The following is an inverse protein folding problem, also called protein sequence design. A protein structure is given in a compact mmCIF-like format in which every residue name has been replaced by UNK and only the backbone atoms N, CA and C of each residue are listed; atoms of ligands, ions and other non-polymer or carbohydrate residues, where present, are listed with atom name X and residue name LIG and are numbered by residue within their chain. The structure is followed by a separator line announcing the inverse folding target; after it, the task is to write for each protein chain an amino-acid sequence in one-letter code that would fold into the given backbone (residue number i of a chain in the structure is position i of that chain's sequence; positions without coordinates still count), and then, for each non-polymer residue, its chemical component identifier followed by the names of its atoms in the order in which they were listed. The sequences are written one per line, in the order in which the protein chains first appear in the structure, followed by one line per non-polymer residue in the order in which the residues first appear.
data_IF_634576618821
#
_entry.id   IF_634576618821
#
_cell.length_a   1.000
_cell.length_b   1.000
_cell.length_c   1.000
_cell.angle_alpha   90.00
_cell.angle_beta   90.00
_cell.angle_gamma   90.00
#
_symmetry.space_group_name_H-M   'P 1'
#
loop_
_entity.id
_entity.type
_entity.pdbx_description
1 polymer ?
#
# COMPACT_ATOMS: atom_id res chain seq x y z
N UNK A 1 3.86 -50.30 -20.50
CA UNK A 1 4.74 -49.25 -19.70
C UNK A 1 4.99 -47.96 -20.02
N UNK A 2 5.71 -48.02 -21.59
CA UNK A 2 6.46 -46.78 -22.09
C UNK A 2 5.44 -45.79 -21.91
N UNK A 3 4.24 -46.51 -22.81
CA UNK A 3 3.46 -45.19 -23.70
C UNK A 3 2.35 -44.10 -22.46
N UNK A 4 2.14 -45.07 -21.44
CA UNK A 4 1.71 -44.66 -20.09
C UNK A 4 2.70 -43.41 -19.44
N UNK A 5 3.93 -44.03 -19.23
CA UNK A 5 4.82 -42.45 -19.16
C UNK A 5 5.29 -41.58 -19.89
N UNK A 6 4.80 -41.87 -21.20
CA UNK A 6 5.35 -40.80 -22.03
C UNK A 6 3.99 -39.91 -22.25
N UNK A 7 2.66 -40.28 -21.59
CA UNK A 7 0.92 -39.99 -21.94
C UNK A 7 1.08 -38.57 -20.16
N UNK A 8 1.52 -39.25 -19.03
CA UNK A 8 1.60 -39.12 -18.11
C UNK A 8 3.04 -37.56 -18.01
N UNK A 9 3.83 -37.74 -18.73
CA UNK A 9 4.80 -36.95 -18.90
C UNK A 9 4.54 -35.79 -19.60
N UNK A 10 3.78 -35.89 -20.90
CA UNK A 10 3.12 -34.72 -21.90
C UNK A 10 2.01 -34.17 -21.30
N UNK A 11 1.05 -34.73 -20.29
CA UNK A 11 0.11 -34.22 -19.31
C UNK A 11 0.45 -33.26 -18.69
N UNK A 12 1.44 -33.83 -18.35
CA UNK A 12 2.49 -32.98 -17.18
C UNK A 12 3.14 -31.45 -17.72
N UNK A 13 3.35 -31.33 -18.81
CA UNK A 13 4.08 -30.24 -19.59
C UNK A 13 3.09 -29.27 -19.67
N UNK A 14 2.33 -29.56 -20.17
CA UNK A 14 0.81 -29.16 -20.68
C UNK A 14 0.49 -28.54 -19.23
N UNK A 15 0.04 -29.05 -17.95
CA UNK A 15 0.00 -28.85 -17.17
C UNK A 15 0.63 -27.17 -16.78
N UNK A 16 2.32 -27.55 -16.57
CA UNK A 16 2.90 -26.58 -16.27
C UNK A 16 2.92 -25.36 -17.40
N UNK A 17 2.93 -25.61 -18.60
CA UNK A 17 2.82 -24.93 -19.78
C UNK A 17 1.51 -23.63 -19.61
N UNK A 18 0.45 -24.16 -19.41
CA UNK A 18 -0.97 -23.68 -19.18
C UNK A 18 -0.83 -22.89 -17.43
N UNK A 19 0.00 -23.36 -16.40
CA UNK A 19 -0.04 -22.69 -15.51
C UNK A 19 1.00 -21.35 -15.44
N UNK A 20 1.97 -21.96 -16.28
CA UNK A 20 3.09 -20.22 -16.58
C UNK A 20 2.21 -19.48 -17.49
N UNK A 21 1.38 -19.96 -18.72
CA UNK A 21 0.46 -18.93 -19.72
C UNK A 21 -0.28 -18.34 -18.31
N UNK A 22 -0.98 -18.61 -17.72
CA UNK A 22 -1.84 -18.07 -16.89
C UNK A 22 -1.50 -17.21 -15.53
N UNK A 23 -0.17 -17.42 -15.08
CA UNK A 23 0.64 -16.33 -14.61
C UNK A 23 1.03 -15.52 -15.15
N UNK A 24 2.09 -15.62 -16.06
CA UNK A 24 2.96 -14.46 -17.00
C UNK A 24 1.60 -13.32 -17.61
N UNK A 25 0.51 -14.08 -18.22
CA UNK A 25 0.30 -13.52 -19.37
C UNK A 25 -1.08 -13.41 -18.78
N UNK A 26 -2.16 -14.60 -18.21
CA UNK A 26 -3.45 -14.12 -17.64
C UNK A 26 -3.61 -12.84 -16.04
N UNK A 27 -3.21 -13.27 -15.54
CA UNK A 27 -2.69 -12.69 -13.76
C UNK A 27 -3.06 -10.84 -14.61
N UNK A 28 -1.40 -10.73 -15.20
CA UNK A 28 -1.32 -9.04 -15.55
C UNK A 28 -2.23 -8.61 -16.59
N UNK A 29 -2.93 -9.36 -17.26
CA UNK A 29 -4.10 -9.02 -18.46
C UNK A 29 -5.56 -8.62 -17.58
N UNK A 30 -6.03 -9.58 -16.15
CA UNK A 30 -6.40 -9.38 -15.39
C UNK A 30 -6.95 -8.45 -14.84
N UNK A 31 -5.36 -8.14 -13.71
CA UNK A 31 -5.35 -6.73 -13.13
C UNK A 31 -5.36 -5.41 -14.05
N UNK A 32 -4.67 -5.51 -14.80
CA UNK A 32 -4.72 -4.67 -15.75
C UNK A 32 -6.08 -4.02 -16.38
N UNK A 33 -7.09 -4.85 -17.04
CA UNK A 33 -8.33 -4.69 -16.95
C UNK A 33 -8.90 -4.18 -15.63
N UNK A 34 -9.19 -4.92 -14.36
CA UNK A 34 -9.69 -4.73 -13.50
C UNK A 34 -9.49 -2.93 -13.13
N UNK A 35 -7.72 -2.58 -12.89
CA UNK A 35 -7.40 -1.48 -12.50
C UNK A 35 -7.93 -0.37 -13.25
N UNK A 36 -7.52 -0.53 -15.03
CA UNK A 36 -7.65 0.47 -15.80
C UNK A 36 -9.50 0.85 -16.11
N UNK A 37 -10.59 -0.13 -16.38
CA UNK A 37 -12.04 -0.24 -16.41
C UNK A 37 -12.33 0.41 -14.92
N UNK A 38 -12.37 -0.43 -13.66
CA UNK A 38 -12.85 0.24 -12.68
C UNK A 38 -12.76 1.45 -12.09
N UNK A 39 -11.47 1.55 -11.53
CA UNK A 39 -10.94 3.08 -10.96
C UNK A 39 -11.36 3.75 -12.30
N UNK A 40 -11.32 3.52 -13.53
CA UNK A 40 -11.36 5.18 -14.52
C UNK A 40 -12.93 5.11 -14.54
N UNK A 41 -14.09 4.36 -14.56
CA UNK A 41 -15.32 4.28 -14.24
C UNK A 41 -15.80 4.68 -12.61
N UNK A 42 -14.82 4.23 -11.34
CA UNK A 42 -15.07 4.98 -10.10
C UNK A 42 -14.68 6.62 -10.23
N UNK A 43 -13.60 6.94 -10.67
CA UNK A 43 -13.13 8.25 -10.93
C UNK A 43 -13.31 9.07 -11.85
N UNK A 44 -14.22 8.39 -13.26
CA UNK A 44 -14.66 9.53 -14.39
C UNK A 44 -13.15 9.88 -14.95
N UNK A 45 -12.32 9.06 -14.79
CA UNK A 45 -11.02 9.82 -15.57
C UNK A 45 -10.16 8.28 -15.62
N UNK A 46 -9.41 8.77 -16.83
CA UNK A 46 -8.65 7.71 -17.52
C UNK A 46 -7.33 7.05 -16.77
N UNK A 47 -7.25 5.86 -16.51
CA UNK A 47 -6.41 5.35 -15.99
C UNK A 47 -5.38 4.63 -16.15
N UNK A 48 -3.88 5.32 -16.59
CA UNK A 48 -3.07 4.45 -17.31
C UNK A 48 -2.30 3.52 -16.31
N UNK A 49 -2.14 2.15 -17.03
CA UNK A 49 -0.57 1.42 -16.44
C UNK A 49 0.61 1.02 -17.41
N UNK A 50 1.67 1.43 -17.08
CA UNK A 50 2.57 1.41 -18.19
C UNK A 50 3.17 -0.08 -18.18
N UNK A 51 3.09 -0.96 -16.67
CA UNK A 51 3.56 -2.49 -17.39
C UNK A 51 2.76 -3.23 -15.70
N UNK A 52 2.57 -4.46 -15.85
CA UNK A 52 1.93 -5.22 -14.41
C UNK A 52 2.91 -6.27 -14.78
N UNK A 53 3.30 -7.20 -14.28
CA UNK A 53 4.29 -8.62 -13.41
C UNK A 53 3.77 -9.08 -12.78
N UNK A 54 4.06 -10.25 -13.22
CA UNK A 54 3.38 -11.61 -12.39
C UNK A 54 4.26 -13.10 -12.68
N UNK A 55 5.21 -13.43 -11.44
CA UNK A 55 6.03 -14.34 -11.48
C UNK A 55 5.08 -15.71 -10.81
N UNK A 56 4.78 -16.89 -11.52
CA UNK A 56 4.07 -17.97 -11.04
C UNK A 56 5.33 -18.75 -10.08
N UNK A 57 6.35 -18.63 -10.40
CA UNK A 57 6.75 -19.53 -9.68
C UNK A 57 7.69 -19.05 -8.53
N UNK A 58 8.06 -17.79 -8.54
CA UNK A 58 8.19 -16.61 -7.17
C UNK A 58 7.53 -16.08 -6.21
N UNK A 59 5.92 -16.05 -7.27
CA UNK A 59 4.48 -14.99 -6.38
C UNK A 59 5.19 -13.88 -5.95
N UNK A 60 5.81 -13.29 -7.13
CA UNK A 60 6.66 -11.45 -7.06
C UNK A 60 5.36 -11.22 -8.44
N UNK A 61 4.50 -10.01 -7.37
CA UNK A 61 4.26 -8.87 -8.26
C UNK A 61 4.51 -7.77 -8.64
N UNK A 62 4.62 -7.62 -9.80
CA UNK A 62 4.99 -5.50 -9.80
C UNK A 62 4.03 -4.97 -10.71
N UNK A 63 3.83 -3.98 -9.93
CA UNK A 63 2.99 -2.80 -10.92
C UNK A 63 3.80 -1.50 -11.09
N UNK A 64 3.80 -1.06 -12.24
CA UNK A 64 4.75 0.02 -13.09
C UNK A 64 3.76 0.85 -13.65
N UNK A 65 4.24 2.42 -13.04
CA UNK A 65 3.92 3.47 -13.76
C UNK A 65 2.34 3.81 -14.07
N UNK A 66 1.53 3.30 -12.55
CA UNK A 66 0.50 4.22 -12.43
C UNK A 66 0.17 5.06 -12.18
N UNK A 67 -1.10 5.85 -13.19
CA UNK A 67 -0.85 7.19 -13.66
C UNK A 67 -2.69 7.69 -13.30
N UNK A 68 -3.15 8.67 -12.42
CA UNK A 68 -4.63 8.97 -12.53
C UNK A 68 -4.46 10.48 -12.86
N UNK A 69 -5.00 11.06 -13.94
CA UNK A 69 -4.14 12.47 -14.57
C UNK A 69 -5.29 13.38 -14.07
N UNK A 70 -4.94 14.54 -13.39
CA UNK A 70 -5.71 15.74 -13.43
C UNK A 70 -6.15 16.69 -14.23
N UNK A 71 -7.15 17.60 -15.10
CA UNK A 71 -7.10 18.38 -15.56
C UNK A 71 -6.24 19.26 -15.19
N UNK A 72 -5.95 19.96 -16.27
CA UNK A 72 -4.49 21.03 -16.43
C UNK A 72 -3.71 21.15 -15.18
N UNK A 73 -3.50 20.08 -14.18
CA UNK A 73 -2.48 20.15 -13.41
C UNK A 73 -1.65 18.79 -13.34
N UNK A 74 -0.45 18.67 -12.13
CA UNK A 74 -0.03 17.05 -11.97
C UNK A 74 -0.80 16.30 -11.64
N UNK A 75 -0.45 15.16 -12.23
CA UNK A 75 -1.32 13.90 -11.86
C UNK A 75 -2.16 13.75 -10.47
N UNK A 76 -3.20 13.65 -10.54
CA UNK A 76 -3.98 13.39 -9.24
C UNK A 76 -3.33 12.48 -8.36
N UNK A 77 -3.02 11.28 -9.33
CA UNK A 77 -1.82 10.42 -7.99
C UNK A 77 -0.73 10.08 -9.24
N UNK A 78 0.40 9.35 -8.97
CA UNK A 78 1.44 8.75 -9.56
C UNK A 78 1.98 7.45 -8.62
N UNK A 79 1.75 6.47 -9.23
CA UNK A 79 2.97 5.40 -8.81
C UNK A 79 4.19 4.78 -9.26
N UNK A 80 5.62 4.90 -9.01
CA UNK A 80 6.59 4.21 -9.92
C UNK A 80 6.51 2.64 -9.91
N UNK A 81 6.56 2.10 -8.65
CA UNK A 81 6.34 1.06 -8.42
C UNK A 81 5.64 0.45 -7.30
N UNK A 82 4.75 -0.45 -7.41
CA UNK A 82 4.46 -1.40 -6.63
C UNK A 82 4.77 -2.93 -6.51
N UNK A 83 5.69 -3.38 -5.95
CA UNK A 83 6.14 -4.60 -5.81
C UNK A 83 5.39 -5.36 -4.34
N UNK A 84 4.94 -6.57 -4.59
CA UNK A 84 4.64 -7.13 -3.76
C UNK A 84 5.28 -8.87 -3.71
N UNK A 85 5.64 -9.36 -2.78
CA UNK A 85 6.28 -10.86 -2.94
C UNK A 85 5.49 -11.18 -1.64
N UNK A 86 4.99 -12.39 -2.52
CA UNK A 86 3.81 -13.17 -1.57
C UNK A 86 4.85 -14.26 -1.38
N UNK A 87 4.77 -14.77 0.61
CA UNK A 87 5.89 -16.24 0.61
C UNK A 87 5.03 -17.69 0.61
N UNK A 88 5.70 -18.28 -0.27
CA UNK A 88 5.01 -19.96 -0.20
C UNK A 88 4.42 -20.42 1.37
N UNK A 89 4.81 -19.74 2.07
CA UNK A 89 4.59 -20.19 3.58
C UNK A 89 2.79 -20.05 3.50
N UNK A 90 2.01 -19.29 2.54
CA UNK A 90 1.03 -18.64 2.87
C UNK A 90 0.09 -19.84 2.80
N UNK A 91 0.77 -20.84 1.69
CA UNK A 91 -0.41 -22.09 1.65
C UNK A 91 0.03 -23.03 2.91
N UNK A 92 1.07 -23.09 4.11
CA UNK A 92 0.97 -24.08 4.81
C UNK A 92 0.51 -23.54 5.58
N UNK A 93 0.65 -22.27 6.45
CA UNK A 93 -0.25 -21.19 7.22
C UNK A 93 -1.60 -20.84 7.09
N UNK A 94 -2.12 -21.20 5.87
CA UNK A 94 -3.25 -20.66 5.53
C UNK A 94 -3.72 -19.10 6.19
N UNK A 95 -2.73 -18.77 6.45
CA UNK A 95 -2.98 -17.28 6.21
C UNK A 95 -1.78 -15.90 5.33
N UNK A 96 -2.42 -15.45 5.14
CA UNK A 96 -1.31 -14.24 4.40
C UNK A 96 -0.03 -14.01 4.90
N UNK A 97 0.89 -14.35 3.97
CA UNK A 97 2.48 -14.16 4.50
C UNK A 97 3.25 -13.28 3.39
N UNK A 98 3.79 -12.33 3.20
CA UNK A 98 4.00 -11.28 2.57
C UNK A 98 5.40 -11.10 3.05
N UNK A 99 6.92 -11.46 2.19
CA UNK A 99 8.20 -11.45 2.68
C UNK A 99 8.78 -10.01 1.59
N UNK A 100 7.72 -9.34 1.14
CA UNK A 100 8.25 -7.88 0.95
C UNK A 100 7.28 -7.33 0.20
N UNK A 101 6.43 -5.94 0.87
CA UNK A 101 6.33 -4.55 0.09
C UNK A 101 6.93 -3.84 0.09
N UNK A 102 7.07 -3.16 -1.28
CA UNK A 102 7.67 -1.86 -1.84
C UNK A 102 6.70 -1.31 -2.73
N UNK A 103 6.71 0.20 -1.82
CA UNK A 103 5.71 1.32 -2.90
C UNK A 103 6.92 2.41 -3.09
N UNK A 104 7.24 2.50 -4.64
CA UNK A 104 8.75 3.81 -4.53
C UNK A 104 7.75 4.78 -5.63
N UNK A 105 7.80 6.15 -5.51
CA UNK A 105 7.46 7.14 -6.25
C UNK A 105 6.01 7.08 -6.36
N UNK A 106 5.50 6.79 -5.26
CA UNK A 106 3.90 7.07 -5.09
C UNK A 106 4.00 9.18 -4.62
N UNK A 107 3.51 9.43 -5.84
CA UNK A 107 3.01 10.91 -5.57
C UNK A 107 1.37 11.36 -5.63
N UNK A 108 0.67 11.72 -4.76
CA UNK A 108 -0.65 12.07 -4.35
C UNK A 108 -0.53 13.72 -4.71
N UNK A 109 -1.45 14.41 -5.30
CA UNK A 109 -1.42 15.88 -5.61
C UNK A 109 -3.35 15.71 -5.49
N UNK A 110 -3.57 16.84 -4.40
CA UNK A 110 -4.98 16.92 -4.02
C UNK A 110 -5.35 17.84 -3.76
N UNK A 111 -5.86 18.85 -5.05
CA UNK A 111 -6.06 19.91 -5.35
C UNK A 111 -7.83 20.41 -4.88
N UNK A 112 -7.92 20.77 -4.10
CA UNK A 112 -9.72 21.05 -3.97
C UNK A 112 -9.72 22.65 -4.57
N UNK A 113 -10.96 22.37 -5.09
CA UNK A 113 -11.45 23.47 -5.62
C UNK A 113 -12.88 23.66 -5.26
N UNK A 114 -14.10 24.32 -5.65
CA UNK A 114 -15.00 24.73 -5.22
C UNK A 114 -15.88 23.61 -6.43
N UNK A 115 -15.44 23.06 -7.54
CA UNK A 115 -16.15 22.22 -8.55
C UNK A 115 -15.98 20.63 -7.82
N UNK A 116 -14.52 20.51 -7.27
CA UNK A 116 -14.34 18.97 -7.06
C UNK A 116 -14.07 18.46 -5.14
N UNK A 117 -14.24 19.78 -4.44
CA UNK A 117 -14.51 19.92 -2.91
C UNK A 117 -15.68 18.24 -2.42
N UNK A 118 -16.77 18.50 -3.15
CA UNK A 118 -17.69 17.23 -2.79
C UNK A 118 -17.28 15.60 -3.51
N UNK A 119 -16.46 15.92 -4.98
CA UNK A 119 -16.32 14.60 -5.43
C UNK A 119 -15.10 14.24 -4.07
N UNK A 120 -14.07 14.62 -3.62
CA UNK A 120 -12.95 14.72 -3.06
C UNK A 120 -13.42 14.29 -1.40
N UNK A 121 -14.28 14.96 -1.15
CA UNK A 121 -15.05 14.57 0.24
C UNK A 121 -15.82 13.36 0.09
N UNK A 122 -16.58 13.10 -0.59
CA UNK A 122 -16.82 11.71 -1.02
C UNK A 122 -15.86 10.98 -0.98
N UNK A 123 -14.12 11.02 -1.47
CA UNK A 123 -13.35 9.87 -1.97
C UNK A 123 -12.54 9.84 -0.33
N UNK A 124 -12.39 10.99 0.12
CA UNK A 124 -11.65 10.77 1.73
C UNK A 124 -12.61 10.77 2.86
N UNK A 125 -14.32 10.87 2.87
CA UNK A 125 -14.91 11.44 3.80
C UNK A 125 -15.88 10.56 3.37
N UNK A 126 -16.22 9.23 2.67
CA UNK A 126 -17.19 8.42 2.10
C UNK A 126 -17.03 7.35 3.34
N UNK A 127 -18.59 7.11 3.40
CA UNK A 127 -18.55 6.31 4.67
C UNK A 127 -18.19 4.70 4.96
N UNK A 128 -17.09 4.90 4.32
CA UNK A 128 -16.10 3.50 3.92
C UNK A 128 -14.76 3.84 5.13
N UNK A 129 -13.95 5.37 4.79
CA UNK A 129 -12.76 5.48 6.60
C UNK A 129 -13.10 5.55 7.72
N UNK A 130 -14.48 5.73 7.71
CA UNK A 130 -15.31 5.48 9.28
C UNK A 130 -15.49 4.24 9.10
N UNK A 131 -16.21 3.28 8.31
CA UNK A 131 -16.37 2.21 8.90
C UNK A 131 -15.26 1.14 8.44
N UNK A 132 -13.85 1.64 8.02
CA UNK A 132 -12.40 0.83 8.10
C UNK A 132 -12.20 1.36 9.24
N UNK A 133 -11.95 2.66 9.81
CA UNK A 133 -11.94 2.63 11.32
C UNK A 133 -12.37 2.16 12.24
N UNK A 134 -13.56 2.00 12.02
CA UNK A 134 -14.68 1.58 13.18
C UNK A 134 -14.53 -0.29 13.14
N UNK A 135 -14.47 -0.84 11.97
CA UNK A 135 -13.88 -1.91 11.96
C UNK A 135 -12.92 -2.40 12.75
N UNK A 136 -11.92 -1.31 12.23
CA UNK A 136 -10.30 -1.76 13.14
C UNK A 136 -10.75 -1.25 14.27
N UNK A 137 -11.27 -0.42 14.94
CA UNK A 137 -11.80 0.03 16.48
C UNK A 137 -12.38 -1.59 16.97
N UNK A 138 -13.53 -2.12 16.31
CA UNK A 138 -13.95 -2.79 16.53
C UNK A 138 -13.63 -4.45 16.56
N UNK A 139 -12.99 -4.61 16.01
CA UNK A 139 -11.73 -5.61 16.19
C UNK A 139 -10.60 -5.45 17.46
N UNK A 140 -10.69 -4.55 17.76
CA UNK A 140 -9.75 -4.26 19.12
C UNK A 140 -10.96 -4.37 20.26
N UNK A 141 -12.07 -4.24 20.76
CA UNK A 141 -12.86 -4.29 21.69
C UNK A 141 -13.44 -5.35 21.70
N UNK A 142 -13.67 -6.55 20.73
CA UNK A 142 -13.83 -7.86 20.70
C UNK A 142 -12.55 -8.59 20.73
N UNK A 143 -12.35 -8.89 22.08
CA UNK A 143 -11.65 -9.84 22.94
C UNK A 143 -11.59 -11.58 22.66
N UNK A 144 -12.78 -11.83 21.86
CA UNK A 144 -12.61 -13.46 21.82
C UNK A 144 -13.24 -13.82 20.07
N UNK A 145 -13.55 -12.46 19.32
CA UNK A 145 -12.76 -13.29 17.44
C UNK A 145 -11.05 -12.90 17.04
N UNK A 146 -10.39 -13.93 17.61
CA UNK A 146 -8.90 -13.44 17.01
C UNK A 146 -8.77 -13.16 15.70
N UNK A 147 -8.35 -11.85 15.73
CA UNK A 147 -7.77 -11.23 14.70
C UNK A 147 -7.27 -12.27 13.20
N UNK A 148 -7.53 -11.40 12.35
CA UNK A 148 -7.30 -12.57 11.12
C UNK A 148 -5.29 -12.67 10.98
N UNK A 149 -5.30 -14.25 10.83
CA UNK A 149 -3.79 -14.16 11.00
C UNK A 149 -2.92 -13.78 9.59
N UNK A 150 -1.68 -13.08 10.06
CA UNK A 150 -1.21 -12.41 8.79
C UNK A 150 0.37 -12.04 9.35
N UNK A 151 1.09 -12.45 8.52
CA UNK A 151 2.38 -11.65 8.65
C UNK A 151 3.34 -10.81 7.36
N UNK A 152 3.58 -9.84 7.28
CA UNK A 152 4.13 -8.99 6.53
C UNK A 152 5.68 -8.18 6.84
N UNK A 153 6.57 -8.41 5.86
CA UNK A 153 7.78 -8.76 6.11
C UNK A 153 8.36 -7.58 4.86
N UNK A 154 9.36 -6.58 5.51
CA UNK A 154 10.05 -5.85 4.82
C UNK A 154 9.11 -4.71 3.74
N UNK A 155 8.00 -3.94 4.81
CA UNK A 155 7.71 -3.28 4.06
C UNK A 155 8.58 -1.75 4.14
N UNK A 156 8.18 -1.30 2.62
CA UNK A 156 8.82 -0.22 2.44
C UNK A 156 8.80 0.97 1.90
N UNK A 157 8.10 2.20 2.09
CA UNK A 157 7.73 3.30 0.95
C UNK A 157 8.95 4.33 0.77
N UNK A 158 9.32 4.48 -0.46
CA UNK A 158 10.17 5.29 -0.91
C UNK A 158 9.70 6.36 -1.88
N UNK A 159 10.59 7.23 -1.71
CA UNK A 159 10.96 8.33 -2.75
C UNK A 159 9.18 9.09 -3.06
N UNK A 160 8.39 9.11 -1.92
CA UNK A 160 6.64 9.45 -1.88
C UNK A 160 6.32 10.59 -1.81
N UNK A 161 5.65 11.15 -2.22
CA UNK A 161 5.25 12.70 -1.70
C UNK A 161 3.65 12.92 -1.85
N UNK A 162 3.02 13.82 -1.14
CA UNK A 162 1.89 14.89 -0.85
C UNK A 162 1.67 15.68 -0.61
N UNK A 163 0.94 16.15 -1.82
CA UNK A 163 0.42 17.72 -1.89
C UNK A 163 -0.79 17.74 -1.68
N UNK A 164 -1.47 19.03 -0.72
CA UNK A 164 -2.74 19.20 -0.50
C UNK A 164 -2.59 20.57 -1.22
N UNK A 165 -3.84 20.79 -1.95
CA UNK A 165 -3.86 22.74 -1.93
C UNK A 165 -5.16 22.68 -2.04
N UNK A 166 -5.38 23.88 -1.34
CA UNK A 166 -7.05 24.51 -1.58
C UNK A 166 -7.07 25.71 -1.11
N UNK A 167 -7.28 26.00 -2.92
CA UNK A 167 -7.56 27.21 -3.15
C UNK A 167 -8.53 28.17 -2.94
N UNK A 168 -9.40 27.79 -2.14
CA UNK A 168 -10.77 28.44 -1.39
C UNK A 168 -10.10 28.78 -0.10
N UNK A 169 -9.03 28.34 0.18
CA UNK A 169 -8.81 28.45 1.79
C UNK A 169 -7.20 29.03 1.90
N UNK A 170 -7.16 28.90 0.82
CA UNK A 170 -5.79 29.52 0.68
C UNK A 170 -3.95 28.25 1.21
N UNK A 171 -5.01 27.58 1.14
CA UNK A 171 -3.87 26.19 2.27
C UNK A 171 -3.01 25.23 0.99
N UNK A 172 -1.94 25.69 1.16
CA UNK A 172 -0.93 24.57 0.51
C UNK A 172 0.45 23.65 1.23
N UNK A 173 -0.13 22.84 1.43
CA UNK A 173 0.62 22.08 2.23
C UNK A 173 1.38 20.71 1.54
N UNK A 174 2.72 20.17 1.79
CA UNK A 174 3.58 19.51 0.96
C UNK A 174 4.17 18.57 1.86
N UNK A 175 4.10 17.54 1.52
CA UNK A 175 4.95 16.38 2.57
C UNK A 175 5.49 15.77 0.82
N UNK A 176 7.28 15.92 1.55
CA UNK A 176 7.72 15.36 0.43
C UNK A 176 9.20 14.05 1.15
N UNK A 177 9.72 13.68 0.18
CA UNK A 177 10.82 12.94 0.35
C UNK A 177 10.52 11.64 1.57
N UNK A 178 8.99 11.03 1.74
CA UNK A 178 8.50 10.03 2.31
C UNK A 178 9.41 8.98 2.25
N UNK A 179 10.13 8.48 3.23
CA UNK A 179 10.42 7.48 3.34
C UNK A 179 9.77 6.20 5.43
N UNK A 180 9.44 5.27 4.56
CA UNK A 180 8.76 4.58 5.67
C UNK A 180 9.06 3.09 5.29
N UNK A 181 10.12 2.47 7.18
CA UNK A 181 10.69 1.41 6.77
C UNK A 181 10.07 0.19 8.16
N UNK A 182 9.64 -0.71 7.82
CA UNK A 182 8.58 -1.31 8.50
C UNK A 182 9.13 -3.06 8.48
N UNK A 183 9.87 -3.31 9.63
CA UNK A 183 10.77 -4.57 8.56
C UNK A 183 9.58 -5.79 9.45
N UNK A 184 8.10 -5.84 10.09
CA UNK A 184 7.56 -6.87 9.73
C UNK A 184 6.52 -6.21 10.71
N UNK A 185 5.33 -6.45 10.38
CA UNK A 185 3.85 -6.80 11.47
C UNK A 185 3.47 -8.16 10.94
N UNK A 186 2.58 -8.48 12.35
CA UNK A 186 2.30 -10.12 12.35
C UNK A 186 1.32 -10.17 13.70
N UNK A 187 0.34 -10.73 13.56
CA UNK A 187 -0.88 -11.68 14.39
C UNK A 187 -0.46 -12.35 14.69
N UNK A 188 0.54 -13.15 14.12
CA UNK A 188 0.52 -14.83 14.17
C UNK A 188 1.06 -14.90 15.47
N UNK A 189 0.86 -15.91 16.23
CA UNK A 189 1.03 -15.73 17.72
C UNK A 189 2.66 -15.99 18.03
N UNK A 190 3.46 -16.98 17.32
CA UNK A 190 4.61 -17.13 17.50
C UNK A 190 5.70 -15.19 17.32
N UNK A 191 4.67 -14.34 16.64
CA UNK A 191 5.49 -13.30 16.01
C UNK A 191 4.97 -11.88 17.33
N UNK A 192 3.83 -12.12 17.64
CA UNK A 192 3.10 -11.51 18.35
C UNK A 192 4.12 -10.56 19.51
N UNK A 193 4.48 -11.42 20.08
CA UNK A 193 5.57 -10.49 21.14
C UNK A 193 7.14 -9.60 20.39
N UNK A 194 6.81 -9.98 19.58
CA UNK A 194 8.20 -9.90 18.88
C UNK A 194 8.26 -8.36 18.68
N UNK A 195 9.23 -7.61 18.85
CA UNK A 195 9.73 -6.16 19.01
C UNK A 195 9.83 -5.94 17.39
N UNK A 196 9.30 -4.99 16.68
CA UNK A 196 9.18 -3.92 15.80
C UNK A 196 9.67 -2.65 15.80
N UNK A 197 11.35 -2.51 14.71
CA UNK A 197 11.57 -1.40 14.68
C UNK A 197 11.63 -0.10 13.82
N UNK A 198 10.68 0.64 13.55
CA UNK A 198 10.11 1.22 12.69
C UNK A 198 10.64 2.58 12.13
N UNK A 199 11.22 3.14 10.97
CA UNK A 199 11.63 3.92 11.08
C UNK A 199 10.54 4.78 9.86
N UNK A 200 10.45 6.34 10.25
CA UNK A 200 9.88 7.33 9.15
C UNK A 200 10.65 8.23 9.05
N UNK A 201 10.84 8.97 7.72
CA UNK A 201 11.23 10.64 7.40
C UNK A 201 10.65 10.85 6.24
N UNK A 202 10.54 12.07 6.50
CA UNK A 202 9.85 13.21 5.47
C UNK A 202 9.94 14.18 5.68
N UNK A 203 9.78 15.49 4.82
CA UNK A 203 9.63 16.80 4.91
C UNK A 203 8.15 17.33 4.94
N UNK A 204 7.88 18.13 5.95
CA UNK A 204 6.47 18.72 6.07
C UNK A 204 6.86 20.17 5.64
N UNK A 205 6.20 20.85 4.88
CA UNK A 205 6.58 22.26 4.00
C UNK A 205 8.09 22.12 4.35
N UNK A 206 9.02 21.60 3.94
CA UNK A 206 10.50 21.82 3.94
C UNK A 206 10.93 21.54 5.16
N UNK A 207 10.09 21.11 6.65
CA UNK A 207 10.54 20.65 7.79
C UNK A 207 10.99 19.99 7.74
N UNK A 208 11.88 18.98 8.26
CA UNK A 208 12.72 17.66 8.17
C UNK A 208 11.74 17.37 9.57
N UNK A 209 11.31 15.68 9.83
CA UNK A 209 10.63 15.01 10.47
C UNK A 209 11.35 13.45 10.13
N UNK A 210 12.14 13.27 11.41
CA UNK A 210 12.24 11.98 11.74
C UNK A 210 11.60 11.27 12.74
N UNK A 211 11.35 9.64 12.33
CA UNK A 211 10.68 8.82 13.30
C UNK A 211 11.34 7.46 13.72
N UNK A 212 11.80 7.52 14.57
CA UNK A 212 12.33 6.15 14.81
C UNK A 212 12.11 5.24 16.26
N UNK A 213 11.85 4.26 16.42
CA UNK A 213 11.16 3.40 17.31
C UNK A 213 11.19 2.19 17.80
N UNK A 214 10.51 1.65 18.89
CA UNK A 214 10.31 0.32 19.52
C UNK A 214 8.81 0.03 19.76
N UNK A 215 8.68 -1.20 18.81
CA UNK A 215 6.63 -1.35 19.56
C UNK A 215 6.61 -2.67 19.25
N UNK A 216 5.90 -3.18 19.94
CA UNK A 216 4.57 -4.82 19.92
C UNK A 216 3.45 -4.28 19.58
N UNK A 217 3.16 -4.12 18.37
CA UNK A 217 1.83 -3.86 17.69
C UNK A 217 0.55 -4.80 18.28
N UNK A 218 1.12 -6.24 18.19
CA UNK A 218 0.22 -6.99 18.87
C UNK A 218 0.19 -7.99 19.64
N UNK A 219 1.08 -7.30 20.96
CA UNK A 219 1.66 -8.02 22.38
C UNK A 219 0.25 -7.81 23.15
N UNK A 220 0.59 -8.97 23.87
CA UNK A 220 -0.65 -8.69 25.08
C UNK A 220 -0.56 -7.46 26.06
N UNK A 221 0.93 -6.98 26.05
CA UNK A 221 0.89 -5.27 26.25
C UNK A 221 1.55 -4.27 25.14
N UNK A 222 0.68 -3.13 24.97
CA UNK A 222 1.03 -2.40 23.86
C UNK A 222 2.30 -1.71 24.19
N UNK A 223 3.35 -1.70 23.81
CA UNK A 223 4.96 -1.09 24.16
C UNK A 223 5.47 -0.54 23.13
N UNK A 224 5.43 0.79 23.42
CA UNK A 224 5.99 1.65 22.19
C UNK A 224 6.81 2.57 22.77
N UNK A 225 7.92 3.05 22.09
CA UNK A 225 9.04 4.06 22.59
C UNK A 225 9.08 4.60 21.64
N UNK A 226 8.93 6.11 21.24
CA UNK A 226 8.48 6.72 19.66
C UNK A 226 10.63 7.96 20.00
N UNK A 227 11.58 8.01 19.13
CA UNK A 227 12.04 9.05 19.39
C UNK A 227 11.59 9.88 17.88
N UNK A 228 11.37 11.43 18.19
CA UNK A 228 10.77 12.23 16.87
C UNK A 228 12.01 13.41 17.31
N UNK A 229 12.17 13.60 16.10
CA UNK A 229 13.44 14.82 16.05
C UNK A 229 12.75 15.66 14.82
N UNK A 230 12.79 16.55 14.91
CA UNK A 230 12.03 17.69 13.85
C UNK A 230 13.65 18.53 13.85
N UNK A 231 13.49 19.25 12.68
CA UNK A 231 14.57 20.23 12.12
C UNK A 231 13.86 21.09 11.48
N UNK A 232 14.18 22.38 12.04
CA UNK A 232 13.45 23.76 11.62
C UNK A 232 11.95 23.60 11.39
N UNK A 233 11.28 23.52 12.25
CA UNK A 233 9.97 23.42 12.24
C UNK A 233 9.00 25.09 12.11
N UNK A 234 8.85 25.95 10.90
CA UNK A 234 8.35 26.77 11.02
C UNK A 234 6.56 26.77 11.43
N UNK A 235 6.58 27.52 13.27
CA UNK A 235 5.81 26.98 13.86
C UNK A 235 4.14 28.56 13.57
N UNK A 236 4.69 29.42 12.72
CA UNK A 236 4.17 30.65 12.25
C UNK A 236 3.24 29.86 11.37
N UNK A 237 3.47 28.71 10.53
CA UNK A 237 2.74 27.63 9.49
C UNK A 237 1.66 27.32 10.24
N UNK A 238 2.06 26.41 11.26
CA UNK A 238 1.18 25.45 11.78
C UNK A 238 -0.02 25.74 12.78
N UNK A 239 0.29 27.36 13.24
CA UNK A 239 -0.61 28.19 13.62
C UNK A 239 -1.90 28.62 12.84
N UNK A 240 -1.24 28.52 11.91
CA UNK A 240 -2.88 29.17 10.82
C UNK A 240 -3.47 27.65 10.03
N UNK A 241 -2.45 26.96 10.18
CA UNK A 241 -3.57 25.20 9.98
C UNK A 241 -4.59 24.85 10.63
N UNK A 242 -4.43 25.33 11.79
CA UNK A 242 -5.02 24.36 13.63
C UNK A 242 -6.50 25.64 13.58
N UNK A 243 -6.26 27.04 12.32
CA UNK A 243 -7.50 27.53 12.77
C UNK A 243 -8.84 27.19 11.66
#
# INVERSE_FOLDING_TARGET
MAKVLTFTACAAAVGVALYAAAGYVGVPYAVRTVIEKNVSELLNRTVTLDDVRFNPWTWVFELRGLTIPEEGSDPLLSLGLLRIDASSQTLFKLAPVLDEITIDGLKVNAVVNEKNRRELEKLLGGNDADKATQTAAKSADSSDAGLPQFALYNITVANSSLRYQDKSQGIDESLTDLSVKLPFVSTMESARESLVTPALSLKLNGSAIEATGTTKPFGKSLEAQLNLKVQRLDAARLALSLI
#
